data_IF_296053816733
#
_entry.id   IF_296053816733
#
_cell.length_a   1.000
_cell.length_b   1.000
_cell.length_c   1.000
_cell.angle_alpha   90.00
_cell.angle_beta   90.00
_cell.angle_gamma   90.00
#
_symmetry.space_group_name_H-M   'P 1'
#
loop_
_entity.id
_entity.type
_entity.pdbx_description
1 polymer ?
#
# COMPACT_ATOMS: atom_id res chain seq x y z
N UNK A 1 -14.62 -13.22 -4.89
CA UNK A 1 -14.65 -12.26 -3.92
C UNK A 1 -14.44 -12.12 -2.33
N UNK A 2 -13.78 -11.93 -2.11
CA UNK A 2 -13.39 -11.69 -0.83
C UNK A 2 -14.49 -10.73 0.13
N UNK A 3 -15.25 -11.29 -0.03
CA UNK A 3 -16.97 -10.47 0.70
C UNK A 3 -16.39 -9.95 2.43
N UNK A 4 -15.30 -10.34 3.07
CA UNK A 4 -15.17 -10.38 4.03
C UNK A 4 -16.45 -11.26 5.33
N UNK A 5 -16.89 -12.35 4.60
CA UNK A 5 -17.59 -13.25 5.31
C UNK A 5 -16.51 -14.22 6.00
N UNK A 6 -17.10 -15.07 7.37
CA UNK A 6 -16.62 -15.66 8.04
C UNK A 6 -16.07 -17.20 7.07
N UNK A 7 -14.66 -16.98 7.19
CA UNK A 7 -13.71 -18.08 6.35
C UNK A 7 -13.81 -19.07 7.20
N UNK A 8 -14.16 -20.23 7.10
CA UNK A 8 -13.47 -21.80 7.45
C UNK A 8 -14.13 -21.29 9.52
N UNK A 9 -15.05 -20.63 9.68
CA UNK A 9 -15.91 -20.66 10.66
C UNK A 9 -14.88 -19.80 11.74
N UNK A 10 -14.03 -18.86 11.00
CA UNK A 10 -13.24 -18.09 11.80
C UNK A 10 -14.01 -16.52 11.36
N UNK A 11 -14.27 -15.43 12.43
CA UNK A 11 -14.61 -14.35 11.91
C UNK A 11 -13.67 -13.67 11.58
N UNK A 12 -13.44 -13.28 9.89
CA UNK A 12 -13.06 -11.87 9.16
C UNK A 12 -13.43 -10.45 9.96
N UNK A 13 -12.92 -10.02 9.77
CA UNK A 13 -12.31 -8.17 10.29
C UNK A 13 -12.74 -7.75 9.06
N UNK A 14 -13.53 -7.10 8.86
CA UNK A 14 -13.18 -5.97 7.75
C UNK A 14 -12.90 -4.90 7.79
N UNK A 15 -11.97 -4.23 6.85
CA UNK A 15 -11.39 -2.83 7.43
C UNK A 15 -10.96 -2.58 6.47
N UNK A 16 -9.91 -0.90 5.67
CA UNK A 16 -9.46 -0.47 4.74
C UNK A 16 -8.14 -1.15 4.73
N UNK A 17 -8.11 -1.14 3.17
CA UNK A 17 -7.20 -1.21 2.55
C UNK A 17 -5.89 0.07 1.60
N UNK A 18 -5.04 0.24 1.82
CA UNK A 18 -4.26 1.00 0.97
C UNK A 18 -3.15 0.01 0.34
N UNK A 19 -3.52 0.15 -1.22
CA UNK A 19 -2.23 -0.30 -1.67
C UNK A 19 -1.89 0.88 -3.08
N UNK A 20 -0.41 1.20 -2.61
CA UNK A 20 0.77 1.41 -3.63
C UNK A 20 1.35 0.61 -4.52
N UNK A 21 0.24 1.12 -5.24
CA UNK A 21 1.52 0.92 -7.05
C UNK A 21 2.46 1.80 -7.42
N UNK A 22 3.67 1.62 -7.28
CA UNK A 22 4.61 2.53 -7.59
C UNK A 22 5.51 2.29 -8.76
N UNK A 23 5.29 0.96 -9.47
CA UNK A 23 6.12 0.48 -10.77
C UNK A 23 5.13 1.40 -11.64
N UNK A 24 5.61 1.51 -12.94
CA UNK A 24 5.42 1.99 -14.06
C UNK A 24 4.67 0.96 -15.13
N UNK A 25 4.46 -0.57 -14.79
CA UNK A 25 3.86 -1.10 -15.19
C UNK A 25 2.24 -1.48 -14.50
N UNK A 26 2.32 -1.08 -13.64
CA UNK A 26 1.21 -1.47 -12.45
C UNK A 26 -0.36 -1.16 -13.21
N UNK A 27 -0.44 -0.04 -14.38
CA UNK A 27 -1.46 0.28 -15.34
C UNK A 27 -2.33 -1.07 -15.41
N UNK A 28 -1.68 -2.00 -15.80
CA UNK A 28 -2.15 -3.46 -16.11
C UNK A 28 -2.94 -3.75 -14.83
N UNK A 29 -2.43 -3.99 -13.78
CA UNK A 29 -2.37 -4.50 -12.35
C UNK A 29 -3.71 -3.80 -11.63
N UNK A 30 -3.87 -2.17 -12.03
CA UNK A 30 -4.44 -1.39 -11.36
C UNK A 30 -6.04 -1.90 -11.87
N UNK A 31 -6.17 -2.23 -13.88
CA UNK A 31 -6.92 -2.41 -14.61
C UNK A 31 -7.73 -3.86 -14.41
N UNK A 32 -6.90 -4.50 -13.67
CA UNK A 32 -7.20 -5.95 -13.57
C UNK A 32 -7.82 -6.13 -11.69
N UNK A 33 -7.46 -5.20 -11.26
CA UNK A 33 -8.11 -5.58 -9.53
C UNK A 33 -9.34 -4.37 -9.74
N UNK A 34 -9.16 -4.10 -10.99
CA UNK A 34 -10.42 -2.44 -11.23
C UNK A 34 -11.82 -3.55 -11.87
N UNK A 35 -11.09 -3.95 -12.60
CA UNK A 35 -12.25 -5.55 -13.24
C UNK A 35 -12.33 -6.41 -12.52
N UNK A 36 -12.06 -6.89 -11.74
CA UNK A 36 -12.36 -7.83 -10.43
C UNK A 36 -12.65 -7.16 -9.46
N UNK A 37 -12.76 -6.30 -9.12
CA UNK A 37 -13.53 -5.54 -7.88
C UNK A 37 -14.40 -4.39 -8.32
N UNK A 38 -14.69 -4.58 -9.46
CA UNK A 38 -15.65 -3.19 -10.17
C UNK A 38 -15.49 -2.04 -9.83
N UNK A 39 -16.23 -0.90 -10.14
CA UNK A 39 -16.29 0.43 -9.75
C UNK A 39 -17.11 0.63 -8.53
N UNK A 40 -17.74 -0.41 -8.22
CA UNK A 40 -18.81 -0.63 -6.71
C UNK A 40 -17.88 -1.46 -5.75
N UNK A 41 -17.18 -2.26 -6.03
CA UNK A 41 -16.72 -3.33 -4.55
C UNK A 41 -15.62 -2.64 -3.69
N UNK A 42 -15.66 -2.71 -3.02
CA UNK A 42 -15.06 -2.45 -1.69
C UNK A 42 -14.70 -0.98 -1.23
N UNK A 43 -15.42 -0.14 -0.87
CA UNK A 43 -15.61 1.26 -0.20
C UNK A 43 -14.69 1.18 0.72
N UNK A 44 -13.61 0.42 1.21
CA UNK A 44 -12.48 -0.06 1.89
C UNK A 44 -11.20 0.11 1.20
N UNK A 45 -11.27 -0.12 0.04
CA UNK A 45 -9.96 -0.46 -0.84
C UNK A 45 -9.90 1.25 -1.82
N UNK A 46 -8.23 1.46 -1.14
CA UNK A 46 -8.05 2.76 -1.69
C UNK A 46 -6.43 2.19 -2.83
N UNK A 47 -6.92 2.82 -4.08
CA UNK A 47 -5.06 2.48 -5.02
C UNK A 47 -4.69 4.00 -4.65
N UNK A 48 -3.35 3.78 -5.06
CA UNK A 48 -2.57 5.11 -5.36
C UNK A 48 -1.45 4.89 -5.80
N UNK A 49 -0.62 5.52 -7.04
CA UNK A 49 -0.13 4.81 -8.07
C UNK A 49 1.46 6.27 -7.99
N UNK A 50 0.77 6.68 -6.86
CA UNK A 50 2.31 7.47 -6.21
C UNK A 50 2.27 7.70 -4.68
N UNK A 51 3.74 7.83 -4.24
CA UNK A 51 3.67 7.92 -2.94
C UNK A 51 4.85 8.99 -2.46
N UNK A 52 4.87 9.86 -1.46
CA UNK A 52 6.23 10.50 -0.93
C UNK A 52 7.21 9.24 -0.74
N UNK A 53 8.03 9.79 -0.72
CA UNK A 53 9.92 8.54 -0.60
C UNK A 53 9.66 8.27 1.27
N UNK A 54 10.71 7.45 1.68
CA UNK A 54 11.17 7.29 3.11
C UNK A 54 12.16 8.11 3.00
N UNK A 55 11.67 8.99 4.28
CA UNK A 55 12.42 10.29 4.94
C UNK A 55 12.21 11.68 4.77
N UNK A 56 11.16 11.31 2.94
CA UNK A 56 10.54 12.48 2.25
C UNK A 56 9.30 12.41 2.55
N UNK A 57 8.51 12.39 3.98
CA UNK A 57 6.55 12.65 3.89
C UNK A 57 6.37 11.22 4.08
N UNK A 58 6.72 10.38 3.66
CA UNK A 58 6.09 8.82 3.35
C UNK A 58 5.36 8.52 4.76
N UNK A 59 5.84 8.60 5.78
CA UNK A 59 5.55 8.59 7.01
C UNK A 59 4.14 9.61 7.85
N UNK A 60 4.24 10.48 7.34
CA UNK A 60 3.28 11.78 7.49
C UNK A 60 2.04 11.13 6.45
N UNK A 61 2.38 11.25 5.46
CA UNK A 61 1.49 10.66 4.41
C UNK A 61 0.83 9.73 4.83
N UNK A 62 1.34 8.22 5.03
CA UNK A 62 0.54 7.03 5.89
C UNK A 62 -0.13 6.91 7.08
N UNK A 63 0.54 8.35 8.28
CA UNK A 63 -0.20 8.40 9.58
C UNK A 63 -1.59 9.14 9.25
N UNK A 64 -1.22 10.30 8.07
CA UNK A 64 -2.91 10.86 7.61
C UNK A 64 -3.78 9.92 6.93
N UNK A 65 -3.34 9.32 6.49
CA UNK A 65 -4.65 7.95 5.70
C UNK A 65 -4.79 7.43 6.57
N UNK A 66 -3.95 6.98 7.77
CA UNK A 66 -4.64 6.13 8.69
C UNK A 66 -5.76 6.66 9.98
N UNK A 67 -5.24 8.17 10.05
CA UNK A 67 -6.13 8.86 10.76
C UNK A 67 -7.40 9.10 10.38
N UNK A 68 -7.66 9.36 9.12
CA UNK A 68 -8.45 9.49 8.28
C UNK A 68 -9.51 8.11 8.09
N UNK A 69 -8.69 7.24 7.85
CA UNK A 69 -9.10 5.37 7.77
C UNK A 69 -8.90 4.70 8.85
N UNK A 70 -9.32 5.15 10.05
CA UNK A 70 -9.31 4.53 11.62
C UNK A 70 -9.48 3.42 11.58
N UNK A 71 -10.17 2.57 9.92
CA UNK A 71 -10.12 1.28 10.21
C UNK A 71 -9.29 0.26 9.16
N UNK A 72 -8.21 1.11 9.42
CA UNK A 72 -7.19 0.46 8.33
C UNK A 72 -6.90 -0.48 8.59
N UNK A 73 -6.69 -1.84 7.91
CA UNK A 73 -5.80 -3.07 8.64
C UNK A 73 -5.09 -3.24 7.51
N UNK A 74 -4.66 -2.85 6.73
CA UNK A 74 -3.61 -3.19 5.42
C UNK A 74 -2.90 -2.05 5.12
N UNK A 75 -1.94 -2.11 4.40
CA UNK A 75 -1.42 -1.20 3.94
C UNK A 75 -0.38 -2.06 2.87
N UNK A 76 -0.01 -1.74 1.67
CA UNK A 76 0.88 -2.63 0.46
C UNK A 76 1.74 -1.57 0.20
N UNK A 77 3.03 -2.00 -0.05
CA UNK A 77 3.82 -1.36 -0.69
C UNK A 77 4.22 -1.95 -1.77
N UNK A 78 3.86 -1.98 -2.95
CA UNK A 78 4.70 -2.52 -4.74
C UNK A 78 5.08 -1.38 -5.15
N UNK A 79 6.36 -1.14 -5.63
CA UNK A 79 7.60 -1.85 -4.83
C UNK A 79 8.32 -0.96 -3.70
N UNK A 80 8.24 -1.64 -2.57
CA UNK A 80 9.84 -0.89 -1.38
C UNK A 80 10.39 -0.01 -2.06
N UNK A 81 10.75 -0.22 -3.33
CA UNK A 81 12.05 0.09 -4.07
C UNK A 81 11.92 2.08 -4.33
N UNK A 82 10.70 1.74 -5.19
CA UNK A 82 10.24 3.26 -5.57
C UNK A 82 10.59 4.27 -4.28
N UNK A 83 9.79 3.99 -3.03
CA UNK A 83 10.10 4.95 -2.02
C UNK A 83 11.12 5.01 -0.94
N UNK A 84 12.35 3.88 -1.51
CA UNK A 84 13.48 4.05 -1.01
C UNK A 84 14.81 4.70 -1.96
N UNK A 85 14.45 5.06 -2.85
CA UNK A 85 15.09 5.72 -3.78
C UNK A 85 16.11 6.89 -3.77
N UNK A 86 15.20 7.99 -2.66
CA UNK A 86 15.88 8.88 -2.78
C UNK A 86 16.98 9.22 -1.22
N UNK A 87 16.45 8.38 -0.26
CA UNK A 87 17.65 7.64 1.17
C UNK A 87 18.57 6.66 0.50
N UNK A 88 18.93 6.57 -0.48
CA UNK A 88 20.05 5.13 -0.38
C UNK A 88 21.39 6.59 -0.42
N UNK A 89 21.57 7.30 0.83
CA UNK A 89 22.74 7.06 1.29
C UNK A 89 24.05 5.97 1.45
N UNK A 90 25.00 5.27 0.25
CA UNK A 90 25.68 4.09 0.45
C UNK A 90 26.13 4.04 1.53
N UNK A 91 25.33 3.06 2.38
CA UNK A 91 26.32 2.45 3.44
C UNK A 91 27.37 1.73 3.13
N UNK A 92 28.46 2.61 3.30
CA UNK A 92 29.66 2.27 2.85
C UNK A 92 30.39 1.47 4.31
N UNK A 93 30.34 0.55 4.28
CA UNK A 93 30.85 -0.24 6.08
C UNK A 93 32.65 0.60 5.71
N UNK A 94 32.64 1.19 6.67
CA UNK A 94 33.75 1.75 7.14
C UNK A 94 34.95 0.95 7.43
N UNK A 95 35.84 0.29 6.64
CA UNK A 95 37.14 -0.84 6.60
C UNK A 95 37.48 0.05 7.82
N UNK A 96 37.91 -0.53 8.94
CA UNK A 96 38.55 0.17 10.32
C UNK A 96 40.26 -0.71 9.72
N UNK A 97 40.85 -0.19 9.41
CA UNK A 97 42.61 -0.19 9.64
C UNK A 97 42.87 -0.01 11.35
#
# INVERSE_FOLDING_TARGET
>A
MSMGLSLWGYEVRQGTVLYLALEDNHRRLQERLYRMFGVESTGNLFFAIGAKQLGGGLEEQLKGFVREHTDTRLIIIDTLQKIREAGAEKYMPTTMR
#
